data_IF_426922066489
#
_entry.id   IF_426922066489
#
_cell.length_a   1.000
_cell.length_b   1.000
_cell.length_c   1.000
_cell.angle_alpha   90.00
_cell.angle_beta   90.00
_cell.angle_gamma   90.00
#
_symmetry.space_group_name_H-M   'P 1'
#
loop_
_entity.id
_entity.type
_entity.pdbx_description
1 polymer ?
#
# COMPACT_ATOMS: atom_id res chain seq x y z
N UNK A 1 -2.44 0.24 19.27
CA UNK A 1 -2.79 0.79 18.21
C UNK A 1 -2.73 -0.34 17.36
N UNK A 2 -3.50 0.02 16.24
CA UNK A 2 -2.90 -0.86 14.73
C UNK A 2 -2.23 -0.11 14.20
N UNK A 3 -1.47 -0.95 12.74
CA UNK A 3 -1.05 -0.28 11.80
C UNK A 3 -1.84 -0.11 10.47
N UNK A 4 -1.39 0.76 9.89
CA UNK A 4 -1.82 1.11 8.60
C UNK A 4 -1.25 0.96 7.15
N UNK A 5 -1.80 0.07 6.60
CA UNK A 5 -1.14 -0.55 5.37
C UNK A 5 -1.57 0.38 3.87
N UNK A 6 -0.59 0.82 3.63
CA UNK A 6 -1.27 1.79 2.20
C UNK A 6 -1.00 1.19 1.02
N UNK A 7 -1.98 1.11 -0.17
CA UNK A 7 -1.74 0.82 -1.12
C UNK A 7 -0.57 1.72 -1.93
N UNK A 8 -0.40 0.88 -3.06
CA UNK A 8 0.73 2.26 -4.49
C UNK A 8 -0.59 3.05 -4.42
N UNK A 9 -1.91 3.25 -5.11
CA UNK A 9 -3.05 4.21 -5.83
C UNK A 9 -3.00 5.31 -4.76
N UNK A 10 -3.04 5.17 -3.00
CA UNK A 10 -3.18 5.90 -2.04
C UNK A 10 -2.08 7.07 -2.34
N UNK A 11 -0.38 6.80 -2.96
CA UNK A 11 0.32 7.89 -3.04
C UNK A 11 0.15 8.43 -4.38
N UNK A 12 -0.16 7.58 -5.36
CA UNK A 12 -0.69 8.88 -6.31
C UNK A 12 -1.38 9.61 -6.11
N UNK A 13 -2.63 9.28 -5.51
CA UNK A 13 -3.65 10.09 -5.38
C UNK A 13 -3.60 11.73 -4.60
N UNK A 14 -2.40 11.32 -3.42
CA UNK A 14 -1.99 12.08 -2.14
C UNK A 14 -1.01 12.87 -2.84
N UNK A 15 0.31 11.95 -3.90
CA UNK A 15 1.55 13.01 -3.82
C UNK A 15 1.06 13.56 -5.92
N UNK A 16 0.58 13.10 -6.13
CA UNK A 16 0.57 13.66 -7.68
C UNK A 16 -0.76 14.13 -8.30
N UNK A 17 -1.87 13.62 -7.30
CA UNK A 17 -3.30 13.83 -7.43
C UNK A 17 -3.68 14.86 -6.53
N UNK A 18 -5.16 15.35 -6.29
CA UNK A 18 -5.14 16.29 -5.28
C UNK A 18 -6.38 15.72 -4.23
N UNK A 19 -6.15 14.07 -4.29
CA UNK A 19 -7.21 13.77 -2.88
C UNK A 19 -6.81 14.00 -1.29
N UNK A 20 -7.32 14.96 -0.98
CA UNK A 20 -7.30 15.56 0.23
C UNK A 20 -7.31 14.49 1.41
N UNK A 21 -8.73 13.46 1.13
CA UNK A 21 -8.74 12.05 2.27
C UNK A 21 -7.50 11.27 1.89
N UNK A 22 -6.62 11.32 1.02
CA UNK A 22 -5.25 10.16 1.11
C UNK A 22 -4.25 11.63 1.54
N UNK A 23 -4.59 12.08 1.32
CA UNK A 23 -3.44 12.94 2.67
C UNK A 23 -3.41 12.82 3.55
N UNK A 24 -4.77 13.50 3.85
CA UNK A 24 -5.39 12.98 5.76
C UNK A 24 -4.28 11.79 6.01
N UNK A 25 -5.35 10.46 5.70
CA UNK A 25 -5.01 9.05 5.60
C UNK A 25 -3.72 9.01 6.26
N UNK A 26 -2.41 9.53 4.76
CA UNK A 26 -1.10 9.52 4.97
C UNK A 26 -0.90 10.44 6.62
N UNK A 27 -1.14 11.42 6.31
CA UNK A 27 -0.38 12.07 7.36
C UNK A 27 -0.77 11.19 8.76
N UNK A 28 -2.22 11.06 9.13
CA UNK A 28 -2.38 11.01 10.01
C UNK A 28 -1.85 9.56 10.78
N UNK A 29 -1.41 8.76 9.81
CA UNK A 29 -0.45 7.44 10.05
C UNK A 29 1.26 7.58 10.27
N UNK A 30 1.27 8.63 9.79
CA UNK A 30 2.59 9.14 10.23
C UNK A 30 2.82 9.70 11.06
N UNK A 31 1.89 10.72 11.86
CA UNK A 31 1.49 11.02 12.81
C UNK A 31 1.90 10.20 14.11
N UNK A 32 0.57 9.36 13.94
CA UNK A 32 0.62 8.12 15.03
C UNK A 32 1.64 7.19 14.80
N UNK A 33 3.10 7.23 13.75
CA UNK A 33 3.96 6.14 13.64
C UNK A 33 3.66 4.81 13.41
N UNK A 34 2.17 4.71 12.33
CA UNK A 34 1.46 3.28 12.30
C UNK A 34 1.39 2.99 10.49
N UNK A 35 2.31 4.12 9.76
CA UNK A 35 2.75 3.88 8.52
C UNK A 35 3.44 2.30 7.86
N UNK A 36 2.49 2.05 7.43
CA UNK A 36 3.24 0.94 6.33
C UNK A 36 2.82 0.76 4.66
N UNK A 37 3.83 0.37 4.08
CA UNK A 37 3.88 -0.28 2.95
C UNK A 37 4.18 -1.54 2.48
N UNK A 38 4.70 -1.63 1.03
CA UNK A 38 5.86 -2.97 0.95
C UNK A 38 6.23 -2.47 -0.09
N UNK A 39 7.72 -3.40 -0.70
CA UNK A 39 8.80 -3.26 -2.06
C UNK A 39 7.62 -2.98 -2.88
N UNK A 40 6.25 -3.37 -3.28
CA UNK A 40 6.08 -3.42 -4.63
C UNK A 40 5.62 -1.89 -4.72
N UNK A 41 5.19 -1.28 -3.78
CA UNK A 41 4.61 0.33 -3.67
C UNK A 41 6.20 1.00 -4.23
N UNK A 42 7.05 0.64 -3.33
CA UNK A 42 8.21 1.05 -3.88
C UNK A 42 8.84 1.01 -5.84
N UNK A 43 8.58 -0.17 -6.10
CA UNK A 43 8.62 -0.85 -7.37
C UNK A 43 7.66 0.04 -8.52
N UNK A 44 6.60 -0.12 -8.13
CA UNK A 44 5.59 0.50 -8.95
C UNK A 44 5.31 1.95 -9.16
N UNK A 45 5.55 2.85 -7.78
CA UNK A 45 5.58 4.12 -7.62
C UNK A 45 7.25 4.63 -8.41
N UNK A 46 8.38 3.97 -8.13
CA UNK A 46 9.59 4.07 -8.61
C UNK A 46 9.94 4.21 -10.40
N UNK A 47 9.09 3.18 -10.58
CA UNK A 47 9.21 2.64 -12.32
C UNK A 47 8.16 4.00 -12.97
N UNK A 48 6.88 4.43 -12.28
CA UNK A 48 6.27 5.38 -12.85
C UNK A 48 7.13 7.10 -13.04
N UNK A 49 7.97 6.99 -11.88
CA UNK A 49 8.76 7.95 -12.41
C UNK A 49 9.64 7.98 -13.25
N UNK A 50 10.27 6.77 -13.58
CA UNK A 50 11.15 6.87 -14.46
C UNK A 50 10.51 6.57 -16.23
N UNK A 51 9.44 6.29 -15.95
CA UNK A 51 8.80 6.09 -17.06
C UNK A 51 8.08 7.29 -17.72
N UNK A 52 7.15 8.07 -16.97
CA UNK A 52 6.55 9.26 -17.42
C UNK A 52 6.68 10.70 -16.42
N UNK A 53 8.03 10.10 -15.40
CA UNK A 53 8.53 11.88 -14.99
C UNK A 53 10.00 11.48 -14.77
N UNK A 54 10.56 12.47 -13.74
CA UNK A 54 11.90 12.70 -13.89
C UNK A 54 12.31 11.33 -12.89
N UNK A 55 13.85 10.84 -13.38
CA UNK A 55 13.98 9.19 -11.99
C UNK A 55 14.35 9.89 -11.15
N UNK A 56 14.82 11.67 -10.92
CA UNK A 56 15.01 12.29 -9.01
C UNK A 56 13.65 11.95 -8.42
N UNK A 57 12.68 12.04 -9.49
CA UNK A 57 11.32 12.18 -8.57
C UNK A 57 10.87 10.64 -7.56
N UNK A 58 11.61 9.72 -8.73
CA UNK A 58 11.74 8.29 -7.28
C UNK A 58 12.70 8.50 -6.47
N UNK A 59 14.28 9.06 -6.56
CA UNK A 59 14.64 9.44 -5.24
C UNK A 59 13.76 9.79 -4.39
N UNK A 60 13.38 11.00 -4.56
CA UNK A 60 12.60 11.94 -3.58
C UNK A 60 11.08 10.96 -2.73
N UNK A 61 10.92 10.18 -3.44
CA UNK A 61 9.68 9.36 -3.20
C UNK A 61 10.25 8.32 -2.08
N UNK A 62 11.53 7.71 -2.34
CA UNK A 62 12.06 6.86 -1.67
C UNK A 62 12.76 7.29 -0.05
N UNK A 63 13.32 8.85 -0.07
CA UNK A 63 13.69 9.69 0.95
C UNK A 63 12.07 9.51 1.49
N UNK A 64 11.06 9.99 1.01
CA UNK A 64 9.72 10.37 1.91
C UNK A 64 9.62 9.23 2.40
N UNK A 65 9.31 7.83 2.12
CA UNK A 65 9.26 6.55 3.16
C UNK A 65 10.25 6.74 3.81
N UNK A 66 11.49 6.88 3.94
CA UNK A 66 12.27 7.10 4.71
C UNK A 66 12.34 8.29 5.95
N UNK A 67 12.27 9.27 5.87
CA UNK A 67 12.47 10.23 6.37
C UNK A 67 10.79 10.37 7.23
N UNK A 68 10.06 9.66 6.96
CA UNK A 68 8.46 9.85 7.86
C UNK A 68 8.24 8.76 8.54
N UNK A 69 9.54 7.49 8.22
CA UNK A 69 9.41 6.45 9.16
C UNK A 69 8.72 5.48 8.46
N UNK A 70 8.02 5.09 7.47
CA UNK A 70 7.53 4.16 6.98
C UNK A 70 7.74 2.98 6.68
N UNK A 71 7.14 1.72 7.44
CA UNK A 71 7.67 0.61 7.39
C UNK A 71 7.56 -0.38 6.22
N UNK A 72 8.60 -0.39 5.25
CA UNK A 72 8.30 -1.11 3.99
C UNK A 72 8.34 -2.84 4.00
N UNK A 73 7.39 -3.30 3.92
CA UNK A 73 7.46 -4.96 4.02
C UNK A 73 8.26 -5.57 2.48
N UNK A 74 9.19 -6.30 2.91
CA UNK A 74 9.71 -7.45 1.66
C UNK A 74 8.39 -8.17 1.17
N UNK A 75 8.95 -8.44 0.08
CA UNK A 75 8.09 -9.48 -0.50
C UNK A 75 8.81 -10.58 -0.43
N UNK A 76 8.30 -11.53 0.43
CA UNK A 76 9.32 -12.78 0.58
C UNK A 76 8.64 -14.41 0.29
N UNK A 77 8.98 -14.89 0.16
CA UNK A 77 8.47 -16.34 -0.10
C UNK A 77 6.80 -16.75 1.11
N UNK A 78 7.04 -16.57 2.43
CA UNK A 78 5.99 -16.23 3.13
C UNK A 78 4.90 -15.06 2.81
N UNK A 79 4.86 -14.31 2.40
CA UNK A 79 4.33 -12.88 1.42
C UNK A 79 3.80 -13.95 0.10
N UNK A 80 4.16 -14.82 -0.56
CA UNK A 80 3.55 -15.15 -1.47
C UNK A 80 2.81 -16.50 -1.13
N UNK A 81 2.77 -16.86 -0.43
CA UNK A 81 1.92 -18.39 0.20
C UNK A 81 0.98 -17.30 0.72
N UNK A 82 1.02 -16.30 1.13
CA UNK A 82 -0.59 -16.12 1.85
C UNK A 82 -1.22 -15.16 0.78
N UNK A 83 -0.65 -14.42 0.15
CA UNK A 83 -0.91 -13.67 -1.60
C UNK A 83 -2.02 -15.06 -2.36
N UNK A 84 -1.23 -16.13 -2.42
CA UNK A 84 -1.54 -17.61 -2.97
C UNK A 84 -2.63 -17.84 -2.50
N UNK A 85 -3.48 -17.80 -1.26
CA UNK A 85 -3.96 -18.66 -0.60
C UNK A 85 -5.51 -17.36 -0.47
N UNK A 86 -5.11 -15.70 -0.53
CA UNK A 86 -5.78 -15.00 -1.14
C UNK A 86 -6.83 -14.92 -2.00
N UNK A 87 -5.65 -15.46 -2.96
CA UNK A 87 -6.01 -15.08 -5.01
C UNK A 87 -7.51 -16.53 -4.73
N UNK A 88 -6.73 -17.58 -4.31
CA UNK A 88 -7.53 -18.72 -4.12
C UNK A 88 -8.88 -18.43 -3.88
N UNK A 89 -9.25 -17.42 -2.72
CA UNK A 89 -10.96 -17.30 -2.25
C UNK A 89 -10.83 -16.20 -3.04
N UNK A 90 -10.37 -15.21 -3.81
CA UNK A 90 -10.89 -13.99 -5.17
C UNK A 90 -10.25 -14.14 -5.96
N UNK A 91 -10.63 -15.00 -6.89
CA UNK A 91 -10.15 -15.30 -8.02
C UNK A 91 -9.70 -14.08 -9.18
N UNK A 92 -10.64 -12.87 -8.74
CA UNK A 92 -11.03 -11.36 -9.66
C UNK A 92 -9.43 -10.91 -9.13
N UNK A 93 -9.16 -11.03 -8.50
CA UNK A 93 -7.56 -9.95 -7.60
C UNK A 93 -6.47 -10.25 -8.66
N UNK A 94 -5.91 -9.20 -9.20
CA UNK A 94 -4.64 -8.84 -9.96
C UNK A 94 -3.39 -9.89 -8.70
N UNK A 95 -2.13 -10.31 -9.34
CA UNK A 95 -1.10 -11.11 -8.29
C UNK A 95 -1.00 -9.63 -7.35
N UNK A 96 -0.62 -8.47 -8.04
CA UNK A 96 -0.41 -6.99 -7.30
C UNK A 96 -1.55 -6.76 -6.00
N UNK A 97 -2.54 -6.89 -6.27
CA UNK A 97 -3.68 -6.58 -5.11
C UNK A 97 -3.43 -8.51 -4.09
N UNK A 98 -2.76 -8.93 -4.78
CA UNK A 98 -3.17 -10.28 -3.54
C UNK A 98 -1.69 -10.21 -2.76
N UNK A 99 -1.05 -9.53 -3.19
CA UNK A 99 0.52 -10.04 -2.87
C UNK A 99 0.54 -8.08 -1.46
N UNK A 100 -0.06 -7.26 -1.98
CA UNK A 100 -0.50 -6.10 -1.10
C UNK A 100 -1.21 -6.43 -0.10
N UNK A 101 -1.88 -6.95 0.09
CA UNK A 101 -3.48 -7.59 1.06
C UNK A 101 -2.11 -8.61 1.90
N UNK A 102 -1.69 -9.31 1.24
CA UNK A 102 -1.04 -10.31 2.27
C UNK A 102 0.97 -9.87 2.39
N UNK A 103 1.27 -8.36 2.10
CA UNK A 103 2.08 -7.98 2.98
C UNK A 103 1.65 -7.31 4.11
N UNK A 104 0.35 -6.51 3.90
CA UNK A 104 -0.54 -6.04 5.33
C UNK A 104 -0.84 -6.86 6.10
N UNK A 105 -1.43 -8.11 5.68
CA UNK A 105 -1.50 -9.20 6.59
C UNK A 105 -0.26 -9.76 7.44
N UNK A 106 0.60 -10.11 6.77
CA UNK A 106 2.14 -10.15 7.79
C UNK A 106 2.88 -9.17 8.28
N UNK A 107 2.40 -8.03 7.69
CA UNK A 107 2.70 -6.75 8.83
C UNK A 107 1.93 -6.81 10.33
N UNK A 108 1.02 -7.39 10.18
CA UNK A 108 0.15 -7.34 11.69
C UNK A 108 -0.81 -6.02 11.33
N UNK A 109 -1.23 -5.75 10.64
CA UNK A 109 -1.66 -4.30 10.04
C UNK A 109 -3.46 -4.43 10.37
N UNK A 110 -3.95 -3.63 10.69
CA UNK A 110 -5.66 -3.52 10.85
C UNK A 110 -6.40 -3.24 10.16
N UNK A 111 -5.75 -2.07 8.95
CA UNK A 111 -6.55 -1.22 7.93
C UNK A 111 -5.84 -0.96 7.11
N UNK A 112 -6.31 -1.72 5.83
CA UNK A 112 -5.70 -1.74 4.10
C UNK A 112 -6.32 -0.36 3.53
N UNK A 113 -5.68 0.46 3.47
CA UNK A 113 -6.17 1.66 2.45
C UNK A 113 -5.55 1.94 1.07
N UNK A 114 -6.94 2.13 0.27
CA UNK A 114 -6.56 1.92 -0.69
C UNK A 114 -7.45 2.85 -1.61
N UNK A 115 -7.56 3.28 -3.13
CA UNK A 115 -8.60 3.67 -3.78
C UNK A 115 -9.21 2.99 -4.94
N UNK A 116 -9.29 1.82 -4.56
CA UNK A 116 -9.74 0.64 -5.64
C UNK A 116 -11.02 0.27 -5.08
N UNK A 117 -11.95 0.57 -5.38
CA UNK A 117 -13.19 -0.08 -5.04
C UNK A 117 -13.45 -1.54 -4.65
N UNK A 118 -12.79 -1.94 -6.22
CA UNK A 118 -12.62 -3.15 -6.54
C UNK A 118 -12.31 -4.09 -5.20
N UNK A 119 -11.78 -3.55 -4.13
CA UNK A 119 -10.77 -4.42 -3.07
C UNK A 119 -12.05 -4.65 -1.82
N UNK A 120 -13.22 -3.67 -1.97
CA UNK A 120 -14.27 -3.97 -1.15
C UNK A 120 -15.46 -4.87 -1.08
N UNK A 121 -14.83 -6.09 -2.40
CA UNK A 121 -15.77 -7.69 -2.29
C UNK A 121 -14.47 -8.11 -1.45
N UNK A 122 -13.07 -8.05 -1.23
CA UNK A 122 -12.26 -8.94 -0.36
C UNK A 122 -12.99 -8.97 1.15
N UNK A 123 -13.16 -10.10 1.50
CA UNK A 123 -13.58 -10.60 2.71
C UNK A 123 -12.47 -11.04 3.97
N UNK A 124 -11.39 -10.48 4.60
CA UNK A 124 -10.71 -11.37 5.55
C UNK A 124 -10.84 -10.28 6.59
N UNK A 125 -10.95 -11.44 7.57
CA UNK A 125 -11.03 -10.67 9.11
C UNK A 125 -10.09 -10.30 10.17
N UNK A 126 -8.87 -10.28 9.04
CA UNK A 126 -7.66 -9.76 9.76
C UNK A 126 -7.58 -7.92 9.56
N UNK A 127 -8.25 -7.56 8.26
CA UNK A 127 -7.79 -6.66 7.79
C UNK A 127 -9.38 -5.87 7.45
N UNK A 128 -9.42 -3.99 7.71
CA UNK A 128 -10.42 -3.41 7.57
C UNK A 128 -10.15 -2.69 6.25
N UNK A 129 -11.09 -2.82 5.28
CA UNK A 129 -10.45 -2.05 4.17
C UNK A 129 -11.34 -0.86 4.03
N UNK A 130 -10.38 0.08 3.61
CA UNK A 130 -10.24 1.21 3.59
C UNK A 130 -10.35 1.82 2.58
N UNK A 131 -11.58 2.24 1.62
CA UNK A 131 -11.57 3.09 0.09
C UNK A 131 -11.71 4.67 0.22
N UNK A 132 -10.53 5.22 -0.32
CA UNK A 132 -10.21 6.67 -0.02
C UNK A 132 -10.87 7.35 -1.58
N UNK A 133 -11.26 8.50 -1.95
CA UNK A 133 -11.36 9.21 -2.70
C UNK A 133 -10.65 9.55 -3.30
#
# INVERSE_FOLDING_TARGET
>A
MGKDFFDTGVFFSALEGESEEAKMALEDAIIGDSAVTSALTVMEYSAWCYKSKDPKDAMIFNSFLKDNYFRVRVIDWKTAETAAAIKGENPELTDTDAMQLAAAIESDCSRFFTVDKKLLKVKDSRLEIKVLA
#
